data_IF_545390290335
#
_entry.id   IF_545390290335
#
_cell.length_a   1.000
_cell.length_b   1.000
_cell.length_c   1.000
_cell.angle_alpha   90.00
_cell.angle_beta   90.00
_cell.angle_gamma   90.00
#
_symmetry.space_group_name_H-M   'P 1'
#
loop_
_entity.id
_entity.type
_entity.pdbx_description
1 polymer ?
#
# COMPACT_ATOMS: atom_id res chain seq x y z
N UNK A 1 -4.49 4.03 30.29
CA UNK A 1 -3.97 4.06 29.04
C UNK A 1 -2.71 3.89 28.98
N UNK A 2 -2.07 5.26 28.92
CA UNK A 2 -0.42 5.62 28.76
C UNK A 2 0.45 3.95 29.54
N UNK A 3 -0.18 3.84 30.52
CA UNK A 3 1.23 2.79 31.09
C UNK A 3 0.42 1.46 30.52
N UNK A 4 -0.65 1.13 30.10
CA UNK A 4 -0.84 -0.33 29.22
C UNK A 4 -0.13 -0.39 27.69
N UNK A 5 0.21 0.84 27.14
CA UNK A 5 0.50 0.66 25.86
C UNK A 5 2.12 0.97 26.19
N UNK A 6 2.44 0.93 27.54
CA UNK A 6 4.34 1.61 26.98
C UNK A 6 4.66 0.07 27.42
N UNK A 7 3.68 -1.20 28.29
CA UNK A 7 4.30 -1.98 28.64
C UNK A 7 3.83 -3.05 27.67
N UNK A 8 3.01 -2.97 26.58
CA UNK A 8 2.38 -3.53 25.26
C UNK A 8 4.16 -3.29 24.76
N UNK A 9 4.58 -2.40 24.25
CA UNK A 9 5.64 -1.90 23.47
C UNK A 9 6.66 -2.33 23.92
N UNK A 10 7.05 -2.63 25.46
CA UNK A 10 8.58 -3.11 25.76
C UNK A 10 8.38 -4.74 25.77
N UNK A 11 7.22 -4.84 25.99
CA UNK A 11 7.31 -6.80 25.93
C UNK A 11 7.42 -6.88 23.91
N UNK A 12 6.69 -6.58 23.30
CA UNK A 12 7.32 -6.44 21.80
C UNK A 12 8.74 -6.04 21.48
N UNK A 13 9.61 -5.25 22.13
CA UNK A 13 10.91 -4.90 21.62
C UNK A 13 11.66 -5.69 23.00
N UNK A 14 11.57 -6.34 23.99
CA UNK A 14 12.18 -7.34 24.75
C UNK A 14 12.49 -8.92 24.59
N UNK A 15 11.47 -9.28 23.99
CA UNK A 15 11.05 -10.68 23.45
C UNK A 15 12.27 -11.00 22.53
N UNK A 16 13.37 -11.46 22.16
CA UNK A 16 14.21 -12.65 22.03
C UNK A 16 15.22 -12.08 20.78
N UNK A 17 16.41 -11.75 21.39
CA UNK A 17 17.55 -11.52 20.51
C UNK A 17 17.98 -13.18 19.89
N UNK A 18 16.84 -13.58 19.39
CA UNK A 18 17.57 -15.12 18.63
C UNK A 18 17.30 -14.68 17.06
N UNK A 19 18.35 -14.53 15.82
CA UNK A 19 18.37 -14.39 14.73
C UNK A 19 17.18 -15.31 13.70
N UNK A 20 16.45 -14.76 13.65
CA UNK A 20 15.27 -15.41 12.65
C UNK A 20 15.44 -14.61 11.43
N UNK A 21 15.21 -15.58 10.39
CA UNK A 21 15.25 -14.87 9.03
C UNK A 21 13.89 -14.69 8.59
N UNK A 22 13.44 -14.14 7.89
CA UNK A 22 11.79 -13.28 7.36
C UNK A 22 11.51 -14.70 6.06
N UNK A 23 10.64 -14.98 5.98
CA UNK A 23 9.62 -15.08 4.61
C UNK A 23 10.05 -14.47 3.45
N UNK A 24 10.33 -13.06 3.74
CA UNK A 24 10.99 -12.80 3.00
C UNK A 24 12.45 -12.94 2.31
N UNK A 25 13.04 -13.14 3.38
CA UNK A 25 14.66 -13.53 3.26
C UNK A 25 14.99 -15.18 3.36
N UNK A 26 13.86 -15.63 3.01
CA UNK A 26 14.00 -16.84 2.39
C UNK A 26 13.65 -16.98 0.78
N UNK A 27 12.29 -16.19 0.63
CA UNK A 27 12.07 -16.32 -0.52
C UNK A 27 12.97 -15.20 -1.62
N UNK A 28 13.74 -14.29 -1.08
CA UNK A 28 14.71 -13.39 -1.36
C UNK A 28 16.27 -14.08 -1.70
N UNK A 29 16.51 -15.40 -0.35
CA UNK A 29 17.66 -16.12 -0.89
C UNK A 29 17.63 -17.00 -2.37
N UNK A 30 16.38 -17.54 -1.84
CA UNK A 30 15.87 -18.26 -4.05
C UNK A 30 16.01 -17.12 -4.31
N UNK A 31 15.35 -16.19 -4.82
CA UNK A 31 15.36 -15.08 -5.47
C UNK A 31 16.64 -14.61 -5.95
N UNK A 32 17.82 -14.28 -5.25
CA UNK A 32 18.83 -14.06 -4.94
C UNK A 32 19.42 -14.21 -6.20
N UNK A 33 19.65 -15.59 -6.87
CA UNK A 33 20.18 -15.71 -8.20
C UNK A 33 19.23 -15.71 -9.31
N UNK A 34 18.15 -15.05 -9.35
CA UNK A 34 17.28 -14.93 -10.78
C UNK A 34 17.32 -13.81 -11.03
N UNK A 35 17.09 -13.28 -12.72
CA UNK A 35 16.93 -12.06 -13.01
C UNK A 35 15.17 -11.85 -13.30
N UNK A 36 14.61 -12.78 -13.47
CA UNK A 36 13.11 -12.83 -13.34
C UNK A 36 12.31 -14.17 -13.15
N UNK A 37 11.61 -13.78 -12.85
CA UNK A 37 10.57 -15.21 -12.91
C UNK A 37 8.91 -14.56 -12.78
N UNK A 38 7.89 -15.54 -13.03
CA UNK A 38 6.83 -15.92 -12.72
C UNK A 38 6.07 -15.90 -11.55
N UNK A 39 4.73 -15.22 -11.06
CA UNK A 39 3.83 -15.54 -10.09
C UNK A 39 2.64 -16.15 -10.60
N UNK A 40 1.77 -16.26 -9.93
CA UNK A 40 1.16 -16.67 -9.73
C UNK A 40 -0.31 -16.46 -8.56
N UNK A 41 -1.44 -15.98 -8.08
CA UNK A 41 -2.00 -15.94 -7.09
C UNK A 41 -3.37 -16.50 -7.58
N UNK A 42 -3.77 -16.81 -6.13
CA UNK A 42 -5.56 -16.91 -5.79
C UNK A 42 -5.91 -16.08 -4.78
N UNK A 43 -6.87 -14.86 -4.92
CA UNK A 43 -7.28 -14.30 -3.63
C UNK A 43 -8.53 -14.55 -3.49
N UNK A 44 -9.24 -14.97 -2.43
CA UNK A 44 -10.65 -14.52 -1.63
C UNK A 44 -10.41 -13.37 -1.23
N UNK A 45 -11.66 -12.35 -1.35
CA UNK A 45 -11.97 -11.47 -0.56
C UNK A 45 -13.12 -11.41 -0.26
N UNK A 46 -13.45 -10.52 1.15
CA UNK A 46 -14.38 -10.46 1.29
C UNK A 46 -14.53 -8.58 2.08
N UNK A 47 -15.11 -7.78 1.54
CA UNK A 47 -15.83 -6.16 1.66
C UNK A 47 -17.20 -6.55 2.64
N UNK A 48 -17.38 -5.28 3.23
CA UNK A 48 -18.68 -5.49 4.01
C UNK A 48 -19.20 -4.01 3.82
N UNK A 49 -18.39 -3.25 2.88
CA UNK A 49 -18.99 -2.32 2.10
C UNK A 49 -17.86 -1.67 0.78
N UNK A 50 -18.34 -2.50 0.21
CA UNK A 50 -17.88 -2.23 -1.22
C UNK A 50 -17.82 -1.32 -2.30
N UNK A 51 -19.33 -0.64 -1.91
CA UNK A 51 -19.67 0.41 -2.74
C UNK A 51 -18.87 1.68 -2.17
N UNK A 52 -18.66 2.01 -0.22
CA UNK A 52 -18.17 2.70 0.61
C UNK A 52 -19.15 4.05 0.37
N UNK A 53 -20.26 3.75 0.72
CA UNK A 53 -21.48 4.31 1.29
C UNK A 53 -22.33 4.34 2.61
N UNK A 54 -22.97 4.80 2.60
CA UNK A 54 -24.10 3.92 3.32
C UNK A 54 -25.05 3.52 3.85
N UNK A 55 -25.06 2.57 2.40
CA UNK A 55 -25.67 1.07 2.27
C UNK A 55 -25.34 0.11 2.92
N UNK A 56 -24.14 -0.26 2.75
CA UNK A 56 -23.37 -1.32 3.64
C UNK A 56 -23.04 -2.53 2.68
N UNK A 57 -23.55 -2.25 1.93
CA UNK A 57 -23.32 -3.57 0.26
C UNK A 57 -22.04 -4.21 0.53
N UNK A 58 -22.24 -5.35 1.45
CA UNK A 58 -21.39 -6.62 1.06
C UNK A 58 -21.04 -7.22 0.10
N UNK A 59 -19.86 -7.54 -0.42
CA UNK A 59 -19.69 -8.72 -1.57
C UNK A 59 -18.31 -9.43 -1.07
N UNK A 60 -18.52 -10.55 -1.87
CA UNK A 60 -17.35 -11.56 -1.96
C UNK A 60 -17.24 -11.95 -3.42
N UNK A 61 -15.54 -11.77 -3.03
CA UNK A 61 -14.59 -11.47 -4.45
C UNK A 61 -13.96 -12.81 -4.21
N UNK A 62 -13.51 -12.96 -5.92
CA UNK A 62 -12.31 -14.16 -6.86
C UNK A 62 -11.70 -12.78 -7.29
N UNK A 63 -10.17 -13.13 -6.71
CA UNK A 63 -8.99 -12.36 -7.59
C UNK A 63 -7.58 -13.52 -7.96
N UNK A 64 -8.09 -14.12 -9.12
CA UNK A 64 -6.91 -14.95 -9.36
C UNK A 64 -5.88 -13.68 -10.27
N UNK A 65 -4.84 -13.76 -10.01
CA UNK A 65 -3.42 -13.14 -10.71
C UNK A 65 -2.28 -13.83 -11.56
N UNK A 66 -2.09 -13.08 -12.50
CA UNK A 66 -0.58 -13.36 -12.90
C UNK A 66 0.26 -12.12 -13.01
N UNK A 67 1.52 -12.44 -12.08
CA UNK A 67 2.35 -11.67 -12.48
C UNK A 67 4.03 -12.20 -13.11
N UNK A 68 4.79 -11.23 -13.62
CA UNK A 68 6.25 -11.04 -14.55
C UNK A 68 7.04 -9.81 -13.52
N UNK A 69 8.69 -10.49 -13.67
CA UNK A 69 9.13 -9.62 -12.39
C UNK A 69 10.30 -10.27 -12.89
N UNK A 70 11.54 -8.59 -13.26
CA UNK A 70 12.51 -8.43 -13.63
C UNK A 70 13.47 -7.93 -12.85
N UNK A 71 14.70 -8.47 -12.96
CA UNK A 71 15.75 -7.53 -12.00
C UNK A 71 16.99 -7.54 -13.06
N UNK A 72 17.90 -6.79 -12.89
CA UNK A 72 18.92 -6.07 -13.85
C UNK A 72 20.19 -7.26 -13.04
N UNK A 73 20.10 -7.06 -12.19
CA UNK A 73 21.04 -8.21 -11.23
C UNK A 73 20.35 -8.70 -10.10
N UNK A 74 20.66 -10.13 -9.46
CA UNK A 74 19.98 -10.67 -8.82
C UNK A 74 20.37 -10.39 -7.13
N UNK A 75 21.53 -9.78 -6.80
CA UNK A 75 22.27 -9.59 -5.85
C UNK A 75 22.11 -8.49 -5.42
N UNK A 76 22.35 -7.42 -6.13
CA UNK A 76 22.17 -5.85 -6.03
C UNK A 76 21.76 -5.52 -6.97
N UNK A 77 20.40 -5.53 -7.15
CA UNK A 77 19.62 -4.63 -8.19
C UNK A 77 19.78 -3.24 -8.30
N UNK A 78 20.22 -2.66 -9.67
CA UNK A 78 20.15 -1.69 -9.73
C UNK A 78 18.86 -0.44 -10.67
N UNK A 79 18.21 -1.74 -11.21
CA UNK A 79 16.57 -2.23 -11.71
C UNK A 79 15.72 -2.74 -11.88
N UNK A 80 14.64 -2.96 -11.47
CA UNK A 80 13.36 -3.74 -11.08
C UNK A 80 12.08 -3.49 -11.93
N UNK A 81 11.81 -4.41 -12.24
CA UNK A 81 10.64 -4.04 -13.12
C UNK A 81 9.45 -5.11 -12.94
N UNK A 82 8.18 -4.84 -12.15
CA UNK A 82 7.30 -5.35 -11.85
C UNK A 82 5.89 -5.80 -12.94
N UNK A 83 5.22 -6.53 -13.49
CA UNK A 83 4.28 -6.17 -14.19
C UNK A 83 2.84 -7.70 -13.46
N UNK A 84 1.74 -7.16 -13.50
CA UNK A 84 1.15 -7.77 -12.79
C UNK A 84 -0.65 -7.85 -13.69
N UNK A 85 -1.03 -8.55 -13.67
CA UNK A 85 -2.38 -8.48 -14.29
C UNK A 85 -3.40 -9.49 -13.43
N UNK A 86 -4.62 -8.72 -12.49
CA UNK A 86 -4.94 -9.51 -12.26
C UNK A 86 -6.81 -9.39 -12.54
N UNK A 87 -7.74 -10.06 -12.49
CA UNK A 87 -8.77 -10.99 -13.01
C UNK A 87 -9.99 -10.36 -11.32
N UNK A 88 -10.63 -9.39 -11.24
CA UNK A 88 -11.43 -8.91 -10.71
C UNK A 88 -12.98 -9.52 -10.43
N UNK A 89 -13.32 -10.54 -9.96
CA UNK A 89 -14.80 -10.74 -9.63
C UNK A 89 -15.33 -11.26 -8.38
N UNK A 90 -16.82 -10.16 -8.51
CA UNK A 90 -17.57 -10.28 -7.65
C UNK A 90 -18.93 -10.75 -7.41
N UNK A 91 -19.25 -11.07 -6.28
CA UNK A 91 -20.94 -12.11 -6.30
C UNK A 91 -22.17 -11.43 -6.28
N UNK A 92 -21.99 -9.72 -6.21
CA UNK A 92 -23.21 -9.24 -5.51
C UNK A 92 -22.89 -7.77 -6.55
N UNK A 93 -22.18 -7.50 -6.87
CA UNK A 93 -21.57 -6.16 -7.43
C UNK A 93 -20.82 -5.94 -8.88
N UNK A 94 -21.13 -6.68 -10.00
CA UNK A 94 -20.92 -6.80 -11.05
C UNK A 94 -20.08 -5.35 -12.13
N UNK A 95 -20.43 -4.16 -11.40
CA UNK A 95 -20.12 -3.07 -11.79
C UNK A 95 -18.63 -2.57 -11.15
N UNK A 96 -18.15 -3.51 -10.33
CA UNK A 96 -16.53 -3.90 -9.63
C UNK A 96 -15.91 -5.30 -10.12
N UNK A 97 -16.38 -5.73 -11.22
CA UNK A 97 -16.14 -6.73 -11.88
C UNK A 97 -15.15 -6.00 -13.23
N UNK A 98 -13.41 -6.28 -13.01
CA UNK A 98 -12.35 -5.71 -13.72
C UNK A 98 -11.15 -6.77 -14.10
N UNK A 99 -10.63 -6.33 -15.28
CA UNK A 99 -9.19 -6.72 -15.22
C UNK A 99 -8.64 -5.35 -15.18
N UNK A 100 -7.40 -5.79 -14.03
CA UNK A 100 -6.53 -4.91 -13.53
C UNK A 100 -4.86 -4.84 -13.82
N UNK A 101 -4.61 -4.35 -15.03
CA UNK A 101 -3.16 -3.91 -15.04
C UNK A 101 -2.34 -3.73 -14.02
N UNK A 102 -0.99 -3.53 -13.52
CA UNK A 102 -0.18 -3.11 -12.59
C UNK A 102 1.43 -2.99 -13.77
N UNK A 103 2.13 -2.02 -13.86
CA UNK A 103 3.94 -2.31 -13.59
C UNK A 103 3.96 -1.37 -12.80
N UNK A 104 4.99 -1.73 -12.05
CA UNK A 104 6.12 -0.80 -11.33
C UNK A 104 7.36 -1.19 -11.87
N UNK A 105 8.33 0.21 -11.97
CA UNK A 105 9.60 -0.07 -12.41
C UNK A 105 10.73 1.01 -11.77
N UNK A 106 11.64 0.23 -10.93
CA UNK A 106 12.12 1.09 -10.04
C UNK A 106 13.81 1.43 -10.56
N UNK A 107 14.33 2.18 -10.45
CA UNK A 107 15.69 2.21 -10.52
C UNK A 107 16.33 2.96 -9.38
N UNK A 108 17.78 2.60 -8.65
CA UNK A 108 18.05 2.55 -7.84
C UNK A 108 19.57 3.01 -8.18
N UNK A 109 20.09 4.32 -7.81
CA UNK A 109 21.66 4.51 -7.74
C UNK A 109 22.17 4.99 -6.26
N UNK A 110 23.08 4.90 -6.20
CA UNK A 110 24.39 5.08 -4.92
C UNK A 110 24.86 6.32 -5.23
N UNK A 111 24.76 7.73 -4.81
CA UNK A 111 24.71 9.01 -5.26
C UNK A 111 26.37 9.07 -4.91
N UNK A 112 26.42 8.87 -3.10
CA UNK A 112 28.27 9.15 -2.73
C UNK A 112 27.78 7.66 -1.59
N UNK A 113 28.40 7.83 -0.87
CA UNK A 113 28.65 6.83 0.52
C UNK A 113 27.36 6.72 1.63
N UNK A 114 26.49 6.32 2.01
CA UNK A 114 25.41 5.94 2.47
C UNK A 114 23.92 6.68 1.70
N UNK A 115 24.28 7.72 0.56
CA UNK A 115 23.22 8.40 -0.05
C UNK A 115 22.08 7.49 -1.18
N UNK A 116 21.62 7.19 -1.65
CA UNK A 116 20.90 6.60 -2.23
C UNK A 116 19.71 7.41 -2.95
N UNK A 117 20.20 7.31 -4.36
CA UNK A 117 18.55 8.23 -5.22
C UNK A 117 17.33 6.57 -6.02
N UNK A 118 16.66 7.02 -5.61
CA UNK A 118 15.32 5.94 -6.28
C UNK A 118 14.17 6.78 -6.59
N UNK A 119 14.03 6.24 -8.31
CA UNK A 119 13.21 6.76 -9.41
C UNK A 119 12.24 5.28 -9.33
N UNK A 120 10.88 5.93 -9.16
CA UNK A 120 9.83 4.74 -9.30
C UNK A 120 9.03 5.28 -10.15
N UNK A 121 8.17 4.07 -11.14
CA UNK A 121 7.48 4.58 -12.21
C UNK A 121 6.73 3.18 -12.00
N UNK A 122 5.06 3.89 -11.92
CA UNK A 122 3.56 2.91 -11.38
C UNK A 122 2.94 3.49 -12.59
N UNK A 123 2.40 2.24 -13.01
CA UNK A 123 1.05 2.64 -14.11
C UNK A 123 0.32 1.15 -13.69
N UNK A 124 -1.37 1.81 -13.24
CA UNK A 124 -1.93 1.12 -13.02
C UNK A 124 -3.49 1.25 -13.75
N UNK A 125 -3.45 -0.03 -14.45
CA UNK A 125 -4.94 0.44 -15.20
C UNK A 125 -6.08 -0.28 -14.87
N UNK A 126 -7.04 0.87 -14.64
CA UNK A 126 -8.56 0.04 -13.73
C UNK A 126 -8.17 -1.02 -12.47
N UNK A 127 -6.93 0.03 -11.73
CA UNK A 127 -6.55 -0.89 -10.99
C UNK A 127 -7.56 -0.11 -9.78
N UNK A 128 -7.06 -0.75 -8.39
CA UNK A 128 -8.03 0.39 -7.15
C UNK A 128 -6.91 1.45 -6.18
N UNK A 129 -7.34 2.83 -6.80
CA UNK A 129 -6.44 3.57 -6.13
C UNK A 129 -5.84 3.47 -4.29
N UNK A 130 -5.27 4.52 -3.85
CA UNK A 130 -5.12 4.13 -2.50
C UNK A 130 -6.60 4.61 -1.64
N UNK A 131 -7.43 5.49 -2.49
CA UNK A 131 -8.87 5.58 -1.93
C UNK A 131 -9.38 4.25 -2.58
N UNK A 132 -9.81 3.60 -3.29
CA UNK A 132 -10.54 2.20 -3.88
C UNK A 132 -11.18 2.82 -4.94
N UNK A 133 -11.01 4.04 -5.23
CA UNK A 133 -11.81 4.18 -6.71
C UNK A 133 -10.82 3.31 -8.09
N UNK A 134 -12.39 3.18 -8.99
CA UNK A 134 -11.65 2.44 -10.08
C UNK A 134 -11.23 3.44 -11.10
N UNK A 135 -9.52 3.76 -11.24
CA UNK A 135 -9.25 4.63 -12.27
C UNK A 135 -7.93 4.04 -12.79
N UNK A 136 -7.68 4.64 -13.89
CA UNK A 136 -5.78 4.86 -14.29
C UNK A 136 -5.02 5.46 -13.51
N UNK A 137 -3.70 5.38 -12.64
CA UNK A 137 -3.00 6.07 -12.42
C UNK A 137 -1.66 5.91 -12.81
N UNK A 138 -1.23 6.48 -12.99
CA UNK A 138 0.52 6.80 -13.97
C UNK A 138 1.45 7.76 -12.63
N UNK A 139 2.27 7.15 -12.15
CA UNK A 139 2.97 7.70 -11.08
C UNK A 139 4.34 7.85 -11.24
N UNK A 140 4.86 9.09 -10.81
CA UNK A 140 6.66 9.02 -11.40
C UNK A 140 6.95 9.59 -9.91
N UNK A 141 7.70 9.20 -8.88
CA UNK A 141 8.22 9.52 -7.97
C UNK A 141 10.04 9.25 -8.17
N UNK A 142 10.43 10.18 -7.59
CA UNK A 142 11.73 10.34 -6.84
C UNK A 142 11.46 10.61 -5.20
N UNK A 143 12.74 9.70 -4.92
CA UNK A 143 13.38 9.59 -3.26
C UNK A 143 14.85 9.73 -3.61
N UNK A 144 14.95 10.53 -2.11
CA UNK A 144 16.17 10.45 -1.82
C UNK A 144 16.33 10.00 -0.55
N UNK A 145 17.27 8.70 -0.53
CA UNK A 145 17.31 8.04 1.06
C UNK A 145 19.19 7.78 1.44
N UNK A 146 18.90 8.55 2.37
CA UNK A 146 20.36 8.48 3.38
C UNK A 146 20.29 7.30 4.26
N UNK A 147 21.38 6.04 4.47
CA UNK A 147 21.83 5.60 5.50
C UNK A 147 22.15 6.04 6.91
N UNK A 148 21.84 5.81 8.02
CA UNK A 148 22.47 6.92 9.17
C UNK A 148 22.92 5.36 10.17
N UNK A 149 23.70 5.74 11.13
CA UNK A 149 24.00 4.92 11.90
C UNK A 149 22.79 4.09 13.10
N UNK A 150 23.24 3.13 13.27
CA UNK A 150 22.04 2.13 14.03
C UNK A 150 20.79 1.50 13.42
N UNK A 151 21.31 1.40 11.99
CA UNK A 151 19.99 1.15 11.01
C UNK A 151 19.15 1.86 10.58
N UNK A 152 19.15 2.82 10.86
CA UNK A 152 18.07 3.83 10.81
C UNK A 152 18.16 4.69 9.17
N UNK A 153 17.33 4.68 8.28
CA UNK A 153 16.89 5.00 7.23
C UNK A 153 16.37 6.47 6.95
N UNK A 154 16.44 7.78 6.28
CA UNK A 154 16.01 8.64 6.24
C UNK A 154 15.54 8.76 4.74
N UNK A 155 14.71 9.58 4.47
CA UNK A 155 13.95 9.63 2.66
C UNK A 155 13.35 10.63 2.53
N UNK A 156 13.68 12.08 1.89
CA UNK A 156 13.03 12.91 0.99
C UNK A 156 12.49 12.28 0.32
N UNK A 157 10.99 12.53 -0.14
CA UNK A 157 10.68 12.01 -1.72
C UNK A 157 9.21 13.28 -2.20
N UNK A 158 9.87 13.11 -3.78
CA UNK A 158 8.40 13.86 -4.13
C UNK A 158 8.07 13.52 -5.69
N UNK A 159 6.64 13.58 -5.67
CA UNK A 159 5.87 13.19 -7.10
C UNK A 159 4.80 13.72 -8.03
N UNK A 160 4.72 12.94 -8.71
CA UNK A 160 3.72 13.83 -9.99
C UNK A 160 2.61 12.03 -9.96
N UNK A 161 1.55 12.64 -9.99
CA UNK A 161 0.66 11.44 -10.13
C UNK A 161 -0.21 11.84 -11.03
N UNK A 162 -0.89 11.22 -12.28
CA UNK A 162 -2.00 11.50 -13.17
C UNK A 162 -3.14 10.22 -13.11
N UNK A 163 -4.33 10.70 -12.39
CA UNK A 163 -5.68 10.10 -12.34
C UNK A 163 -6.31 9.95 -13.20
N UNK A 164 -6.72 8.71 -14.22
CA UNK A 164 -7.48 8.78 -15.69
C UNK A 164 -8.73 8.37 -14.84
N UNK A 165 -10.00 9.09 -14.38
CA UNK A 165 -11.29 8.05 -14.71
C UNK A 165 -12.02 7.62 -15.68
N UNK A 166 -12.96 6.64 -16.03
CA UNK A 166 -13.77 6.25 -16.40
C UNK A 166 -14.66 7.27 -16.99
N UNK A 167 -15.12 7.13 -18.31
CA UNK A 167 -16.14 8.43 -18.89
C UNK A 167 -17.06 9.43 -17.91
N UNK A 168 -17.99 8.35 -17.41
CA UNK A 168 -18.80 8.40 -16.72
C UNK A 168 -18.33 9.90 -15.54
N UNK A 169 -16.93 9.79 -15.28
CA UNK A 169 -16.30 10.42 -14.05
C UNK A 169 -15.28 10.97 -14.09
N UNK A 170 -15.16 11.87 -15.67
CA UNK A 170 -13.98 12.50 -16.13
C UNK A 170 -13.73 13.76 -15.24
N UNK A 171 -14.78 14.44 -14.91
CA UNK A 171 -14.50 15.35 -13.85
C UNK A 171 -13.22 14.96 -12.69
N UNK A 172 -13.51 14.05 -12.25
CA UNK A 172 -12.53 13.56 -11.64
C UNK A 172 -11.26 13.41 -11.54
N UNK A 173 -10.65 13.66 -13.29
CA UNK A 173 -9.80 13.60 -14.06
C UNK A 173 -9.05 14.50 -12.93
N UNK A 174 -7.46 14.28 -12.88
CA UNK A 174 -6.60 14.99 -12.01
C UNK A 174 -5.29 14.51 -11.82
N UNK A 175 -4.52 15.80 -11.80
CA UNK A 175 -3.20 16.13 -11.68
C UNK A 175 -2.81 16.00 -10.09
N UNK A 176 -1.98 14.97 -9.22
CA UNK A 176 -1.45 15.03 -7.83
C UNK A 176 -0.09 15.80 -8.14
N UNK A 177 0.58 16.31 -7.46
CA UNK A 177 1.65 16.46 -6.65
C UNK A 177 1.80 16.51 -5.30
N UNK A 178 2.94 15.45 -4.73
CA UNK A 178 3.14 15.04 -3.11
C UNK A 178 4.62 15.19 -3.11
N UNK A 179 4.88 15.41 -1.91
CA UNK A 179 6.30 15.46 -1.45
C UNK A 179 6.27 14.85 -0.10
N UNK A 180 6.91 13.99 0.58
CA UNK A 180 7.14 13.30 1.68
C UNK A 180 8.34 13.60 2.67
N UNK A 181 8.16 12.52 3.85
CA UNK A 181 9.63 12.15 4.35
C UNK A 181 9.24 11.56 5.18
N UNK A 182 9.82 10.17 5.26
CA UNK A 182 9.98 8.68 6.15
C UNK A 182 11.47 8.63 6.72
N UNK A 183 11.05 8.14 8.20
CA UNK A 183 12.06 7.18 9.05
C UNK A 183 11.78 5.72 9.15
N UNK A 184 12.49 5.21 8.54
CA UNK A 184 12.82 3.70 9.00
C UNK A 184 14.22 3.20 9.69
N UNK A 185 13.16 2.57 10.83
CA UNK A 185 14.58 2.30 12.01
C UNK A 185 14.24 0.37 11.64
N UNK A 186 15.21 0.07 11.54
CA UNK A 186 15.52 -1.55 11.34
C UNK A 186 16.19 -1.99 12.83
N UNK A 187 15.00 -2.87 13.54
CA UNK A 187 16.13 -3.59 14.46
C UNK A 187 16.41 -5.34 14.09
N UNK A 188 17.30 -6.04 15.06
CA UNK A 188 17.86 -7.02 14.63
C UNK A 188 16.49 -8.31 14.20
N UNK A 189 16.75 -8.62 13.49
CA UNK A 189 16.15 -10.08 13.04
C UNK A 189 14.92 -9.32 12.21
N UNK A 190 15.27 -8.72 11.16
CA UNK A 190 14.22 -7.86 10.15
C UNK A 190 13.10 -7.20 10.81
N UNK A 191 13.05 -7.05 11.91
CA UNK A 191 12.28 -5.98 12.90
C UNK A 191 12.06 -4.94 11.54
N UNK A 192 11.21 -4.38 11.81
CA UNK A 192 11.19 -2.66 11.02
C UNK A 192 10.08 -1.73 11.92
N UNK A 193 10.19 -0.84 11.99
CA UNK A 193 9.13 0.74 12.32
C UNK A 193 9.52 0.99 11.15
N UNK A 194 8.43 2.20 10.19
CA UNK A 194 8.60 3.49 9.37
C UNK A 194 7.56 4.08 9.47
N UNK A 195 8.18 5.39 9.78
CA UNK A 195 6.62 6.51 9.89
C UNK A 195 6.68 7.35 9.28
N UNK A 196 5.87 7.39 8.08
CA UNK A 196 5.83 8.22 6.64
C UNK A 196 4.89 9.54 6.79
N UNK A 197 5.06 10.97 6.39
CA UNK A 197 4.49 11.98 6.35
C UNK A 197 4.80 12.09 4.86
N UNK A 198 3.71 12.47 4.24
CA UNK A 198 3.20 12.79 2.58
C UNK A 198 2.37 14.11 2.58
N UNK A 199 2.44 15.40 1.80
CA UNK A 199 1.37 15.96 1.52
C UNK A 199 1.28 16.23 0.24
N UNK A 200 0.10 16.05 0.20
CA UNK A 200 -0.76 15.74 -1.68
C UNK A 200 -1.83 17.36 -2.01
N UNK A 201 -1.31 17.70 -2.91
CA UNK A 201 -2.00 18.64 -3.81
C UNK A 201 -2.38 18.45 -5.07
N UNK A 202 -4.13 17.64 -5.05
CA UNK A 202 -4.54 17.45 -6.01
C UNK A 202 -5.57 18.55 -6.40
N UNK A 203 -5.08 18.78 -8.37
CA UNK A 203 -5.74 19.32 -8.70
C UNK A 203 -7.03 18.83 -10.00
N UNK A 204 -7.90 18.67 -10.26
CA UNK A 204 -9.10 18.33 -10.87
C UNK A 204 -9.67 19.10 -11.74
N UNK A 205 -9.94 18.34 -12.96
CA UNK A 205 -9.91 19.28 -13.95
C UNK A 205 -11.93 20.03 -13.48
N UNK A 206 -12.27 19.37 -12.74
CA UNK A 206 -13.27 19.84 -12.06
C UNK A 206 -12.96 20.43 -10.62
N UNK A 207 -12.58 21.80 -10.38
CA UNK A 207 -12.36 22.16 -9.51
C UNK A 207 -12.48 21.96 -8.13
N UNK A 208 -14.10 21.67 -7.66
CA UNK A 208 -15.00 21.31 -7.18
C UNK A 208 -14.32 19.89 -6.11
N UNK A 209 -13.85 18.79 -7.18
CA UNK A 209 -12.70 17.95 -6.60
C UNK A 209 -11.19 18.74 -6.07
N UNK A 210 -10.95 19.75 -6.40
CA UNK A 210 -9.61 20.13 -5.76
C UNK A 210 -9.83 19.66 -4.22
N UNK A 211 -8.41 19.32 -3.63
CA UNK A 211 -7.97 18.81 -2.05
C UNK A 211 -6.56 19.25 -2.10
N UNK A 212 -6.19 19.48 -0.51
CA UNK A 212 -4.94 19.08 -0.25
C UNK A 212 -4.94 17.86 1.00
N UNK A 213 -4.34 17.18 1.39
CA UNK A 213 -4.58 16.04 1.56
C UNK A 213 -2.82 15.86 2.60
N UNK A 214 -2.79 15.65 4.01
CA UNK A 214 -1.62 15.18 4.59
C UNK A 214 -1.99 13.51 4.99
N UNK A 215 -1.26 12.85 4.95
CA UNK A 215 -0.89 11.08 5.05
C UNK A 215 0.18 11.42 6.29
N UNK A 216 -0.21 10.57 7.27
CA UNK A 216 0.49 9.75 8.19
C UNK A 216 0.27 8.42 8.09
N UNK A 217 1.29 7.75 7.87
CA UNK A 217 1.73 6.47 7.98
C UNK A 217 2.37 6.17 9.17
N UNK A 218 2.29 4.62 9.75
CA UNK A 218 3.00 4.19 10.91
C UNK A 218 3.25 2.44 9.84
N UNK A 219 4.32 2.28 9.77
CA UNK A 219 3.96 0.58 9.19
C UNK A 219 4.63 0.09 10.35
N UNK A 220 4.32 -1.58 10.83
CA UNK A 220 5.88 -2.27 11.58
C UNK A 220 5.33 -3.50 11.12
N UNK A 221 6.81 -4.32 10.96
CA UNK A 221 6.45 -5.29 10.14
C UNK A 221 7.74 -6.34 11.29
N UNK A 222 7.22 -7.31 11.39
CA UNK A 222 8.11 -8.25 12.42
C UNK A 222 8.03 -9.80 11.79
N UNK A 223 9.02 -10.88 11.95
CA UNK A 223 8.75 -12.20 11.50
C UNK A 223 8.28 -13.02 13.08
N UNK A 224 7.41 -13.66 12.86
CA UNK A 224 6.88 -14.03 14.19
C UNK A 224 7.37 -15.83 14.48
N UNK A 225 8.54 -16.36 13.53
CA UNK A 225 8.72 -17.68 14.08
C UNK A 225 10.12 -17.70 13.87
N UNK A 226 10.82 -18.59 14.76
CA UNK A 226 12.21 -18.32 14.46
C UNK A 226 12.60 -18.91 13.25
N UNK A 227 12.45 -20.00 12.88
CA UNK A 227 12.00 -20.47 11.10
C UNK A 227 12.05 -19.49 9.75
N UNK A 228 11.79 -18.06 10.10
CA UNK A 228 11.25 -17.03 9.41
C UNK A 228 9.98 -17.64 8.39
N UNK A 229 9.64 -18.32 8.83
CA UNK A 229 8.19 -18.59 7.78
C UNK A 229 7.16 -18.37 7.84
N UNK A 230 7.10 -17.25 8.92
CA UNK A 230 5.32 -16.32 9.29
C UNK A 230 6.64 -15.25 9.74
N UNK A 231 5.45 -14.02 8.92
CA UNK A 231 5.62 -12.91 9.30
C UNK A 231 3.82 -11.96 9.54
N UNK A 232 4.01 -11.15 10.33
CA UNK A 232 3.50 -9.87 10.69
C UNK A 232 3.70 -8.39 10.05
N UNK A 233 2.97 -8.13 9.47
CA UNK A 233 2.90 -6.28 9.10
C UNK A 233 1.93 -6.04 10.05
N UNK A 234 1.63 -4.38 10.17
CA UNK A 234 0.91 -3.64 10.72
C UNK A 234 0.71 -2.53 10.13
N UNK A 235 -0.10 -1.78 9.23
CA UNK A 235 -0.25 -0.40 9.38
C UNK A 235 -1.42 0.15 9.72
N UNK A 236 -0.90 1.97 9.82
CA UNK A 236 -2.10 2.59 10.83
C UNK A 236 -1.68 3.64 10.01
N UNK A 237 -2.76 4.15 8.73
CA UNK A 237 -3.34 5.34 8.37
C UNK A 237 -4.20 6.43 8.51
N UNK A 238 -3.44 7.43 8.82
CA UNK A 238 -4.55 9.12 9.11
C UNK A 238 -4.17 10.12 8.01
N UNK A 239 -5.64 10.18 7.29
CA UNK A 239 -5.49 10.84 5.88
C UNK A 239 -6.34 12.06 5.74
N UNK A 240 -6.32 13.17 6.64
CA UNK A 240 -7.37 14.29 6.29
C UNK A 240 -7.11 14.87 5.26
N UNK A 241 -8.41 15.00 4.87
CA UNK A 241 -8.27 15.68 3.27
C UNK A 241 -9.56 17.17 3.13
N UNK A 242 -8.94 18.23 2.89
CA UNK A 242 -9.50 19.77 3.07
C UNK A 242 -10.16 19.57 1.18
N UNK A 243 -11.13 20.10 0.80
CA UNK A 243 -11.65 20.35 -0.24
C UNK A 243 -11.57 21.93 -0.39
N UNK A 244 -10.87 22.03 -1.43
CA UNK A 244 -10.85 23.82 -1.52
C UNK A 244 -12.08 24.74 -2.19
N UNK A 245 -12.78 24.15 -3.21
CA UNK A 245 -13.62 24.43 -3.79
C UNK A 245 -15.37 23.39 -3.89
N UNK A 246 -15.51 22.59 -2.33
CA UNK A 246 -16.53 21.74 -2.35
C UNK A 246 -16.81 22.12 -1.15
N UNK A 247 -18.39 22.80 -1.03
CA UNK A 247 -18.94 22.86 0.12
C UNK A 247 -20.22 21.86 0.57
N UNK A 248 -20.49 21.71 1.91
CA UNK A 248 -21.28 21.03 2.66
C UNK A 248 -22.60 21.92 3.27
N UNK A 249 -23.79 21.58 3.60
CA UNK A 249 -24.40 22.15 4.24
C UNK A 249 -24.05 21.29 5.67
N UNK A 250 -23.86 21.92 6.90
CA UNK A 250 -24.07 21.70 8.22
C UNK A 250 -25.01 22.72 8.87
N UNK A 251 -25.44 22.18 9.65
CA UNK A 251 -26.88 22.82 10.18
C UNK A 251 -27.56 23.97 9.55
N UNK A 252 -27.35 23.79 8.09
CA UNK A 252 -28.10 24.72 6.84
C UNK A 252 -27.42 25.89 6.22
N UNK A 253 -25.79 26.01 7.22
CA UNK A 253 -24.62 26.47 6.84
C UNK A 253 -23.94 25.74 6.17
N UNK A 254 -23.49 26.72 4.85
CA UNK A 254 -22.37 26.14 3.81
C UNK A 254 -20.86 26.01 4.46
N UNK A 255 -20.22 24.99 4.48
CA UNK A 255 -19.12 25.04 5.07
C UNK A 255 -17.99 24.32 3.93
N UNK A 256 -16.63 24.64 3.92
CA UNK A 256 -15.85 24.11 3.59
C UNK A 256 -16.12 22.40 3.57
N UNK A 257 -15.94 21.13 2.60
CA UNK A 257 -16.02 19.77 3.06
C UNK A 257 -14.99 19.40 3.53
N UNK A 258 -14.44 18.98 4.77
CA UNK A 258 -13.27 17.85 5.57
C UNK A 258 -13.72 16.68 5.64
N UNK A 259 -12.89 15.78 4.71
CA UNK A 259 -12.72 14.48 5.62
C UNK A 259 -11.63 13.97 6.39
N UNK A 260 -11.98 13.00 7.31
CA UNK A 260 -10.72 12.36 7.98
C UNK A 260 -11.32 11.02 7.40
N UNK A 261 -9.86 10.19 6.56
CA UNK A 261 -9.96 9.11 6.77
C UNK A 261 -8.67 7.90 8.21
N UNK A 262 -8.93 7.23 8.15
CA UNK A 262 -8.47 6.50 8.97
C UNK A 262 -8.32 4.81 8.11
N UNK A 263 -7.15 4.22 8.01
CA UNK A 263 -6.93 2.84 7.37
C UNK A 263 -5.69 2.13 8.88
N UNK A 264 -6.75 1.25 8.83
CA UNK A 264 -5.97 0.20 9.94
C UNK A 264 -5.55 -1.42 8.88
N UNK A 265 -4.50 -1.50 8.76
CA UNK A 265 -4.27 -3.01 7.88
C UNK A 265 -3.44 -4.21 8.79
N UNK A 266 -3.88 -5.15 9.10
CA UNK A 266 -3.00 -6.33 9.30
C UNK A 266 -2.29 -7.41 8.14
N UNK A 267 -1.31 -7.74 7.92
CA UNK A 267 -1.20 -8.69 7.41
C UNK A 267 0.21 -10.12 7.84
N UNK A 268 -0.52 -11.31 7.83
CA UNK A 268 0.14 -12.01 8.12
C UNK A 268 0.31 -13.14 7.03
N UNK A 269 1.63 -13.83 6.82
CA UNK A 269 2.55 -14.02 5.75
C UNK A 269 2.80 -15.47 6.33
N UNK A 270 2.44 -16.63 5.45
CA UNK A 270 3.14 -17.88 6.08
C UNK A 270 3.81 -18.46 4.46
N UNK A 271 5.10 -19.41 4.73
CA UNK A 271 5.63 -19.63 3.40
C UNK A 271 5.51 -20.97 4.00
N UNK A 272 4.23 -21.92 3.06
CA UNK A 272 4.21 -23.35 3.26
C UNK A 272 5.01 -24.02 2.76
N UNK A 273 5.83 -23.83 0.99
CA UNK A 273 6.77 -24.42 0.50
C UNK A 273 7.85 -22.94 0.03
N UNK A 274 8.97 -23.14 -0.45
CA UNK A 274 9.82 -22.43 -0.98
C UNK A 274 9.03 -21.50 -2.01
N UNK A 275 8.22 -22.37 -2.91
CA UNK A 275 7.59 -21.75 -4.17
C UNK A 275 6.42 -21.18 -3.30
N UNK A 276 5.57 -21.48 -3.11
CA UNK A 276 4.19 -21.38 -2.19
C UNK A 276 4.03 -20.80 -0.67
N UNK A 277 3.38 -19.76 -0.93
CA UNK A 277 2.83 -18.78 0.46
C UNK A 277 1.50 -18.75 0.73
N UNK A 278 1.18 -18.72 2.01
CA UNK A 278 -0.16 -18.23 2.24
C UNK A 278 -0.43 -16.86 2.92
N UNK A 279 -1.57 -16.00 2.74
CA UNK A 279 -1.66 -14.67 2.95
C UNK A 279 -3.29 -14.78 3.84
N UNK A 280 -2.99 -13.93 4.69
CA UNK A 280 -4.13 -13.87 5.47
C UNK A 280 -4.17 -11.93 5.70
N UNK A 281 -4.87 -10.93 5.49
CA UNK A 281 -4.98 -9.65 5.49
C UNK A 281 -6.17 -9.53 5.95
N UNK A 282 -6.50 -8.38 6.73
CA UNK A 282 -7.96 -7.69 7.60
C UNK A 282 -7.62 -5.95 7.25
N UNK A 283 -8.39 -5.39 6.60
CA UNK A 283 -8.40 -3.77 6.58
C UNK A 283 -9.20 -3.52 7.43
N UNK A 284 -9.47 -2.56 7.94
CA UNK A 284 -10.48 -1.76 8.69
C UNK A 284 -10.16 -0.39 8.05
N UNK A 285 -11.38 0.14 7.01
CA UNK A 285 -11.32 1.55 6.89
C UNK A 285 -12.68 1.90 7.47
N UNK A 286 -12.53 3.56 8.05
CA UNK A 286 -13.62 4.88 8.50
C UNK A 286 -13.22 6.37 8.02
N UNK A 287 -13.89 6.59 6.66
CA UNK A 287 -14.28 7.20 7.15
C UNK A 287 -15.07 8.47 7.50
N UNK A 288 -14.56 9.50 8.22
CA UNK A 288 -16.10 10.44 8.71
C UNK A 288 -15.69 11.77 7.71
N UNK A 289 -16.95 12.45 7.69
CA UNK A 289 -17.27 13.68 6.45
C UNK A 289 -17.88 14.58 7.46
N UNK A 290 -17.88 15.75 7.51
CA UNK A 290 -18.87 17.21 7.39
C UNK A 290 -20.10 16.88 5.91
N UNK A 291 -20.28 15.52 5.16
CA UNK A 291 -20.81 15.53 4.34
C UNK A 291 -21.52 14.06 4.46
N UNK A 292 -22.68 14.02 5.15
CA UNK A 292 -22.95 12.96 5.79
C UNK A 292 -23.10 11.60 4.68
N UNK A 293 -23.26 11.93 3.27
CA UNK A 293 -23.22 10.91 2.57
C UNK A 293 -21.60 10.27 1.90
N UNK A 294 -20.77 10.81 2.55
CA UNK A 294 -19.73 10.06 2.62
C UNK A 294 -18.92 9.88 3.76
N UNK A 295 -19.81 9.63 4.96
CA UNK A 295 -19.63 8.85 5.99
C UNK A 295 -19.78 7.58 6.13
N UNK A 296 -18.51 6.25 6.24
CA UNK A 296 -18.84 5.01 5.95
C UNK A 296 -17.67 4.07 7.11
N UNK A 297 -17.80 3.41 6.95
CA UNK A 297 -16.93 2.46 7.73
C UNK A 297 -16.90 0.76 6.52
N UNK A 298 -15.78 0.42 6.23
CA UNK A 298 -15.67 -1.14 5.80
C UNK A 298 -14.39 -1.60 6.22
N UNK A 299 -14.81 -3.42 6.30
CA UNK A 299 -14.22 -4.24 6.85
C UNK A 299 -13.94 -5.01 5.30
N UNK A 300 -12.18 -5.28 5.06
CA UNK A 300 -12.43 -5.93 4.56
C UNK A 300 -11.06 -7.77 4.94
N UNK A 301 -11.53 -8.63 4.51
CA UNK A 301 -10.77 -9.64 4.86
C UNK A 301 -10.19 -10.28 3.58
N UNK A 302 -9.02 -10.93 3.56
CA UNK A 302 -8.35 -11.44 2.43
C UNK A 302 -7.79 -12.74 2.73
N UNK A 303 -8.07 -13.76 2.02
CA UNK A 303 -7.15 -14.70 1.96
C UNK A 303 -6.14 -14.93 0.38
N UNK A 304 -5.47 -15.35 0.32
CA UNK A 304 -4.54 -15.33 -0.73
C UNK A 304 -3.78 -16.32 -0.66
N UNK A 305 -2.89 -17.27 -1.77
CA UNK A 305 -1.85 -18.48 -1.84
C UNK A 305 -1.35 -17.87 -3.25
N UNK A 306 0.35 -17.71 -3.65
CA UNK A 306 1.07 -17.37 -3.69
C UNK A 306 1.61 -18.34 -4.69
N UNK A 307 1.88 -18.93 -5.59
CA UNK A 307 2.81 -19.78 -6.53
C UNK A 307 3.83 -18.75 -7.23
N UNK A 308 5.17 -18.73 -6.44
CA UNK A 308 6.28 -18.24 -7.45
C UNK A 308 6.71 -19.85 -8.24
N UNK A 309 6.68 -19.48 -9.46
CA UNK A 309 7.22 -20.28 -10.48
C UNK A 309 8.26 -19.93 -10.92
N UNK A 310 9.08 -20.72 -11.29
CA UNK A 310 10.54 -20.47 -12.17
C UNK A 310 10.84 -20.65 -13.47
N UNK A 311 12.16 -19.78 -13.66
CA UNK A 311 12.45 -19.98 -15.07
C UNK A 311 13.28 -20.88 -15.53
N UNK A 312 13.14 -21.29 -16.21
CA UNK A 312 14.03 -22.60 -17.20
C UNK A 312 15.42 -21.76 -17.48
#
# INVERSE_FOLDING_TARGET
>A
MRKVLLIIFTIIVTSTAVAAQTVDTLREQERLHRRWWVSMSLASVYDTNITHDEQLVGSFGLVPSFGFHFRDNAEHPSFEADYEVALHRYNHTDEFDRVSHSLTAEYRKQLVKRLYSKTTTEISLKGSSEDREINNNYILEQQLQYRLPFNTRVAGFAAYRLKRYPLIEQDSNSIDSYAGAKVEQRFGGDRRVELTYRYDHNRAWDPRNNYIRRTYTLEFQTPLSIRRRDSLSAEMRYAPRDYQNRTTRVNGVRVPRHDDRWVFSILYERLLRPDLAMAFEYQFEKRNSNDIDKIFTSNVFGLSFTFDKWNW
#
